data_IF_064637585243
#
_entry.id   IF_064637585243
#
_cell.length_a   1.000
_cell.length_b   1.000
_cell.length_c   1.000
_cell.angle_alpha   90.00
_cell.angle_beta   90.00
_cell.angle_gamma   90.00
#
_symmetry.space_group_name_H-M   'P 1'
#
loop_
_entity.id
_entity.type
_entity.pdbx_description
1 polymer ?
#
# COMPACT_ATOMS: atom_id res chain seq x y z
N UNK A 1 -4.66 24.18 -33.59
CA UNK A 1 -5.54 24.78 -33.15
C UNK A 1 -5.92 24.16 -31.48
N UNK A 2 -5.86 23.26 -31.71
CA UNK A 2 -5.41 22.19 -30.77
C UNK A 2 -4.44 22.28 -29.08
N UNK A 3 -3.00 22.95 -29.83
CA UNK A 3 -2.20 23.38 -28.86
C UNK A 3 -2.51 24.26 -28.11
N UNK A 4 -3.21 25.22 -28.65
CA UNK A 4 -3.50 26.75 -27.70
C UNK A 4 -4.68 26.02 -27.14
N UNK A 5 -5.58 25.40 -27.47
CA UNK A 5 -6.71 24.86 -26.55
C UNK A 5 -6.13 23.77 -25.32
N UNK A 6 -5.29 23.16 -25.53
CA UNK A 6 -4.56 22.46 -24.68
C UNK A 6 -3.59 23.43 -23.21
N UNK A 7 -2.98 24.05 -23.68
CA UNK A 7 -2.45 25.55 -23.16
C UNK A 7 -3.25 26.23 -22.19
N UNK A 8 -4.40 26.27 -22.58
CA UNK A 8 -4.98 27.34 -22.14
C UNK A 8 -6.27 26.21 -20.71
N UNK A 9 -6.35 25.38 -21.29
CA UNK A 9 -6.67 24.61 -20.33
C UNK A 9 -5.83 24.17 -18.96
N UNK A 10 -4.49 24.09 -19.47
CA UNK A 10 -3.33 23.68 -18.38
C UNK A 10 -3.25 25.18 -17.60
N UNK A 11 -3.08 26.06 -18.45
CA UNK A 11 -3.02 27.50 -17.93
C UNK A 11 -3.85 27.91 -16.50
N UNK A 12 -5.52 27.59 -17.14
CA UNK A 12 -6.72 28.11 -16.40
C UNK A 12 -6.94 26.91 -15.27
N UNK A 13 -5.96 25.82 -15.48
CA UNK A 13 -6.24 24.74 -13.74
C UNK A 13 -5.20 25.38 -13.14
N UNK A 14 -3.89 25.63 -13.50
CA UNK A 14 -2.62 26.44 -12.56
C UNK A 14 -3.37 27.63 -11.78
N UNK A 15 -3.88 28.62 -12.33
CA UNK A 15 -4.37 29.90 -12.14
C UNK A 15 -5.51 29.72 -10.87
N UNK A 16 -6.84 28.26 -10.91
CA UNK A 16 -7.44 27.88 -9.91
C UNK A 16 -6.80 27.47 -8.95
N UNK A 17 -6.04 26.54 -9.96
CA UNK A 17 -5.10 25.93 -8.10
C UNK A 17 -4.46 26.76 -7.07
N UNK A 18 -3.70 28.15 -7.72
CA UNK A 18 -3.29 28.76 -7.00
C UNK A 18 -4.12 29.89 -6.14
N UNK A 19 -5.00 30.05 -6.05
CA UNK A 19 -5.91 30.67 -5.96
C UNK A 19 -6.96 30.00 -4.73
N UNK A 20 -6.81 29.01 -4.78
CA UNK A 20 -7.39 27.87 -3.83
C UNK A 20 -6.76 27.88 -2.47
N UNK A 21 -5.09 28.02 -3.02
CA UNK A 21 -4.05 27.63 -2.02
C UNK A 21 -3.75 28.90 -1.22
N UNK A 22 -3.88 29.99 -1.67
CA UNK A 22 -3.72 31.27 -1.21
C UNK A 22 -4.69 32.14 -0.11
N UNK A 23 -6.03 31.25 -0.27
CA UNK A 23 -7.06 31.48 0.56
C UNK A 23 -7.34 30.56 1.91
N UNK A 24 -6.33 30.07 1.94
CA UNK A 24 -6.71 29.13 3.63
C UNK A 24 -5.60 29.94 4.52
N UNK A 25 -6.60 30.81 5.52
CA UNK A 25 -5.63 30.99 6.67
C UNK A 25 -5.84 29.52 7.75
N UNK A 26 -4.74 28.80 7.75
CA UNK A 26 -5.01 28.05 8.55
C UNK A 26 -4.66 28.46 9.84
N UNK A 27 -5.77 28.91 11.12
CA UNK A 27 -5.49 29.36 12.01
C UNK A 27 -6.08 28.22 12.80
N UNK A 28 -4.99 27.53 13.80
CA UNK A 28 -5.38 26.38 14.94
C UNK A 28 -4.48 26.62 15.82
N UNK A 29 -3.62 27.66 16.06
CA UNK A 29 -3.16 28.12 17.35
C UNK A 29 -3.47 26.96 19.07
N UNK A 30 -2.52 25.83 18.89
CA UNK A 30 -3.18 25.36 20.08
C UNK A 30 -2.70 25.76 21.48
N UNK A 31 -3.62 26.15 22.39
CA UNK A 31 -3.52 26.06 23.44
C UNK A 31 -3.50 25.19 24.27
N UNK A 32 -1.93 25.04 25.00
CA UNK A 32 -1.54 23.56 25.99
C UNK A 32 -2.03 24.07 27.14
N UNK A 33 -2.81 22.84 26.92
CA UNK A 33 -3.72 22.56 28.74
C UNK A 33 -2.66 22.24 29.70
N UNK A 34 -1.97 23.36 30.39
CA UNK A 34 -1.41 22.89 31.53
C UNK A 34 -2.44 21.88 32.85
N UNK A 35 -1.25 20.73 33.31
CA UNK A 35 -1.55 20.01 34.36
C UNK A 35 -0.65 21.00 35.56
N UNK A 36 -1.93 20.49 36.60
CA UNK A 36 -1.19 20.44 37.82
C UNK A 36 -1.67 19.03 38.79
N UNK A 37 -0.99 18.82 39.35
CA UNK A 37 -1.03 17.57 40.49
C UNK A 37 -2.55 17.10 41.07
N UNK A 38 -2.50 16.20 40.99
CA UNK A 38 -1.98 14.72 42.64
C UNK A 38 -2.90 15.76 44.20
N UNK A 39 -4.31 15.19 44.12
CA UNK A 39 -4.30 14.58 45.27
C UNK A 39 -5.82 13.53 45.58
N UNK A 40 -5.41 12.57 46.66
CA UNK A 40 -6.30 12.08 47.26
C UNK A 40 -7.26 10.63 46.81
N UNK A 41 -6.16 9.44 47.27
CA UNK A 41 -7.09 8.50 47.55
C UNK A 41 -8.21 7.65 48.14
N UNK A 42 -8.97 6.65 47.64
CA UNK A 42 -9.68 5.78 48.34
C UNK A 42 -9.86 4.53 47.44
N UNK A 43 -9.45 3.38 48.42
CA UNK A 43 -9.68 2.18 48.65
C UNK A 43 -10.82 1.58 47.76
N UNK A 44 -10.47 0.37 47.39
CA UNK A 44 -11.41 -0.91 47.39
C UNK A 44 -12.13 -1.14 46.50
N UNK A 45 -12.05 -1.65 45.28
CA UNK A 45 -13.33 -2.75 44.20
C UNK A 45 -12.00 -3.64 43.00
N UNK A 46 -12.50 -4.80 43.36
CA UNK A 46 -12.24 -5.64 42.39
C UNK A 46 -12.81 -5.37 41.13
N UNK A 47 -12.93 -4.24 40.15
CA UNK A 47 -13.61 -4.60 38.71
C UNK A 47 -12.93 -4.88 37.20
N UNK A 48 -14.21 -5.92 36.58
CA UNK A 48 -13.34 -6.30 35.33
C UNK A 48 -12.74 -5.40 34.70
N UNK A 49 -11.69 -5.44 33.87
CA UNK A 49 -11.08 -4.32 32.86
C UNK A 49 -12.24 -4.61 31.36
N UNK A 50 -12.62 -3.62 31.29
CA UNK A 50 -13.12 -2.94 29.64
C UNK A 50 -12.10 -3.65 29.21
N UNK A 51 -11.74 -4.28 28.36
CA UNK A 51 -11.02 -4.59 27.03
C UNK A 51 -11.03 -3.02 26.13
N UNK A 52 -9.98 -2.51 25.54
CA UNK A 52 -9.99 -1.24 24.80
C UNK A 52 -10.57 -1.52 23.84
N UNK A 53 -11.75 -0.40 23.48
CA UNK A 53 -12.30 -0.07 22.32
C UNK A 53 -10.94 0.30 21.49
N UNK A 54 -10.38 -0.86 20.42
CA UNK A 54 -9.54 -0.70 19.33
C UNK A 54 -10.14 -0.35 18.50
N UNK A 55 -11.39 0.71 18.01
CA UNK A 55 -11.60 1.24 16.77
C UNK A 55 -11.21 2.33 16.51
N UNK A 56 -11.34 3.23 17.26
CA UNK A 56 -10.94 4.35 17.01
C UNK A 56 -9.43 4.31 16.16
N UNK A 57 -8.03 4.16 17.06
CA UNK A 57 -7.21 4.03 16.41
C UNK A 57 -6.08 3.82 15.22
N UNK A 58 -7.16 2.84 15.21
CA UNK A 58 -6.80 1.92 13.63
C UNK A 58 -7.39 2.98 12.29
N UNK A 59 -8.27 3.42 12.52
CA UNK A 59 -8.69 4.69 11.39
C UNK A 59 -7.81 5.69 11.27
N UNK A 60 -7.02 6.25 12.67
CA UNK A 60 -6.19 7.14 12.24
C UNK A 60 -4.63 6.90 11.78
N UNK A 61 -4.27 5.71 12.04
CA UNK A 61 -2.79 4.98 11.90
C UNK A 61 -3.40 5.04 10.01
N UNK A 62 -4.47 4.54 9.69
CA UNK A 62 -4.17 3.93 8.45
C UNK A 62 -4.52 5.73 7.40
N UNK A 63 -4.11 6.76 7.78
CA UNK A 63 -3.84 8.25 7.44
C UNK A 63 -2.99 8.08 5.98
N UNK A 64 -2.87 8.25 5.39
CA UNK A 64 -2.42 7.66 3.41
C UNK A 64 -2.03 6.44 3.11
N UNK A 65 -2.67 5.18 3.93
CA UNK A 65 -2.53 3.65 3.64
C UNK A 65 -3.57 3.71 2.25
N UNK A 66 -4.54 4.04 2.69
CA UNK A 66 -6.36 4.29 1.42
C UNK A 66 -6.21 5.61 0.79
N UNK A 67 -6.63 5.28 -0.60
CA UNK A 67 -6.93 6.36 -1.02
C UNK A 67 -8.31 6.46 -1.23
N UNK A 68 -8.86 7.78 -1.36
CA UNK A 68 -10.33 8.18 -0.77
C UNK A 68 -11.29 7.30 -1.88
N UNK A 69 -10.78 6.59 -2.67
CA UNK A 69 -11.60 5.68 -3.61
C UNK A 69 -11.61 3.99 -3.09
N UNK A 70 -10.43 4.15 -2.33
CA UNK A 70 -11.04 2.64 -1.20
C UNK A 70 -11.57 2.56 -0.13
N UNK A 71 -11.55 3.85 0.44
CA UNK A 71 -12.11 3.95 2.06
C UNK A 71 -13.57 2.99 2.35
N UNK A 72 -14.44 3.03 1.24
CA UNK A 72 -15.79 2.49 0.90
C UNK A 72 -15.46 1.43 0.96
N UNK A 73 -14.94 0.61 0.22
CA UNK A 73 -14.59 -1.18 0.13
C UNK A 73 -13.95 -1.27 1.52
N UNK A 74 -12.73 -0.51 1.77
CA UNK A 74 -12.17 -0.69 3.56
C UNK A 74 -13.16 -1.05 4.98
N UNK A 75 -13.92 -0.26 4.87
CA UNK A 75 -14.89 0.11 5.90
C UNK A 75 -16.00 -0.77 5.50
N UNK A 76 -16.61 -1.58 4.05
CA UNK A 76 -17.29 -2.84 4.16
C UNK A 76 -15.94 -3.61 4.43
N UNK A 77 -14.74 -3.95 4.01
CA UNK A 77 -14.48 -4.86 4.70
C UNK A 77 -13.96 -5.01 6.20
N UNK A 78 -13.94 -4.29 7.01
CA UNK A 78 -14.15 -3.84 8.47
C UNK A 78 -15.66 -4.40 8.86
N UNK A 79 -16.44 -4.06 8.08
CA UNK A 79 -17.50 -4.31 8.74
C UNK A 79 -17.96 -5.60 8.74
N UNK A 80 -16.82 -6.54 7.35
CA UNK A 80 -17.54 -8.10 6.99
C UNK A 80 -16.27 -8.58 8.26
N UNK A 81 -15.45 -8.33 8.45
CA UNK A 81 -14.50 -8.61 9.90
C UNK A 81 -13.97 -7.60 10.38
N UNK A 82 -14.24 -7.67 12.04
CA UNK A 82 -13.57 -6.94 12.53
C UNK A 82 -12.61 -6.93 13.24
N UNK A 83 -11.54 -7.99 12.33
CA UNK A 83 -10.42 -8.26 13.34
C UNK A 83 -9.33 -7.75 11.97
N UNK A 84 -9.63 -7.10 10.64
CA UNK A 84 -8.87 -6.27 9.98
C UNK A 84 -8.38 -5.60 10.09
N UNK A 85 -6.69 -5.81 10.32
CA UNK A 85 -6.16 -4.84 10.21
C UNK A 85 -5.36 -3.57 9.69
N UNK A 86 -5.83 -2.51 8.97
CA UNK A 86 -4.75 -1.59 7.79
C UNK A 86 -3.81 -1.93 7.65
N UNK A 87 -2.80 -1.23 8.63
CA UNK A 87 -1.35 -1.04 8.64
C UNK A 87 -1.08 -2.46 8.57
N UNK A 88 -1.19 -3.84 9.84
CA UNK A 88 -0.92 -4.78 9.18
C UNK A 88 -1.01 -5.48 7.89
N UNK A 89 -2.45 -5.15 7.32
CA UNK A 89 -2.29 -6.11 5.84
C UNK A 89 -1.22 -5.03 5.08
N UNK A 90 -0.96 -3.79 4.88
CA UNK A 90 -0.20 -3.50 4.36
C UNK A 90 1.56 -3.83 4.27
N UNK A 91 1.80 -3.86 5.35
CA UNK A 91 3.35 -4.57 5.71
C UNK A 91 3.21 -6.07 4.90
N UNK A 92 2.27 -7.06 5.57
CA UNK A 92 2.12 -7.98 4.80
C UNK A 92 2.27 -7.93 3.47
N UNK A 93 1.35 -7.02 2.38
CA UNK A 93 1.51 -6.99 1.39
C UNK A 93 2.55 -6.81 0.50
N UNK A 94 3.52 -5.57 1.11
CA UNK A 94 4.87 -5.41 1.03
C UNK A 94 5.72 -6.42 0.83
N UNK A 95 5.10 -7.72 1.81
CA UNK A 95 6.22 -8.31 1.93
C UNK A 95 5.84 -9.69 1.08
N UNK A 96 4.37 -9.55 0.47
CA UNK A 96 3.90 -10.68 -0.11
C UNK A 96 5.07 -10.36 -1.79
N UNK A 97 4.18 -8.67 -2.32
CA UNK A 97 5.16 -8.10 -3.19
C UNK A 97 6.44 -8.48 -3.10
N UNK A 98 7.53 -8.17 -2.49
CA UNK A 98 8.53 -8.39 -2.39
C UNK A 98 9.11 -10.28 -2.75
N UNK A 99 8.62 -11.03 -2.47
CA UNK A 99 8.45 -12.50 -2.06
C UNK A 99 8.21 -13.32 -3.78
N UNK A 100 7.04 -12.65 -4.26
CA UNK A 100 6.65 -12.78 -5.51
C UNK A 100 7.84 -12.04 -6.68
N UNK A 101 8.33 -10.71 -6.40
CA UNK A 101 9.05 -10.68 -7.23
C UNK A 101 10.72 -11.23 -7.23
N UNK A 102 10.71 -11.73 -6.13
CA UNK A 102 11.85 -12.50 -5.84
C UNK A 102 12.21 -13.82 -6.39
N UNK A 103 10.89 -14.58 -5.99
CA UNK A 103 10.66 -15.72 -6.81
C UNK A 103 10.66 -15.84 -8.11
N UNK A 104 10.31 -14.82 -9.07
CA UNK A 104 9.96 -14.44 -10.48
C UNK A 104 11.53 -14.32 -10.85
N UNK A 105 12.36 -13.47 -10.25
CA UNK A 105 13.65 -13.49 -10.96
C UNK A 105 14.67 -14.69 -10.52
N UNK A 106 14.64 -15.52 -9.66
CA UNK A 106 15.11 -16.47 -9.39
C UNK A 106 14.60 -17.53 -10.59
N UNK A 107 13.27 -17.79 -10.93
CA UNK A 107 12.42 -18.77 -11.97
C UNK A 107 11.75 -19.72 -11.07
N UNK A 108 11.71 -19.61 -9.82
CA UNK A 108 11.48 -20.36 -8.51
C UNK A 108 9.89 -20.53 -8.74
N UNK A 109 9.46 -21.61 -9.50
CA UNK A 109 7.59 -21.91 -9.82
C UNK A 109 6.92 -22.29 -8.85
N UNK A 110 7.86 -23.12 -7.60
CA UNK A 110 6.78 -23.78 -6.98
C UNK A 110 6.87 -22.48 -5.68
N UNK A 111 7.55 -21.76 -5.31
CA UNK A 111 7.14 -20.59 -4.67
C UNK A 111 6.05 -19.98 -4.94
N UNK A 112 5.90 -19.43 -6.83
CA UNK A 112 4.90 -18.62 -7.72
C UNK A 112 3.84 -19.15 -6.90
N UNK A 113 4.02 -20.51 -7.08
CA UNK A 113 2.12 -21.83 -6.78
C UNK A 113 1.80 -21.64 -5.57
N UNK A 114 2.76 -21.00 -4.61
CA UNK A 114 2.29 -20.76 -3.35
C UNK A 114 1.49 -19.28 -3.36
N UNK A 115 2.16 -18.56 -3.79
CA UNK A 115 1.71 -17.05 -3.81
C UNK A 115 0.88 -16.57 -4.63
N UNK A 116 0.44 -17.06 -5.81
CA UNK A 116 -0.31 -16.48 -6.97
C UNK A 116 -1.83 -18.09 -7.10
N UNK A 117 -2.68 -17.23 -8.06
CA UNK A 117 -3.40 -17.81 -8.63
C UNK A 117 -2.76 -18.92 -9.65
N UNK A 118 -3.62 -19.57 -9.92
CA UNK A 118 -3.06 -20.18 -11.04
C UNK A 118 -3.07 -19.63 -12.62
N UNK A 119 -3.91 -18.51 -12.57
CA UNK A 119 -3.81 -17.37 -14.61
C UNK A 119 -2.74 -17.04 -14.09
N UNK A 120 -2.41 -16.33 -12.61
CA UNK A 120 -1.21 -15.61 -12.61
C UNK A 120 -0.19 -16.30 -12.90
N UNK A 121 0.12 -17.94 -11.95
CA UNK A 121 1.16 -18.76 -11.96
C UNK A 121 1.93 -18.57 -13.47
N UNK A 122 0.30 -19.00 -14.38
CA UNK A 122 0.91 -19.49 -15.75
C UNK A 122 1.81 -18.26 -16.85
N UNK A 123 0.84 -17.33 -16.31
CA UNK A 123 1.68 -15.79 -16.95
C UNK A 123 3.20 -16.16 -16.56
N UNK A 124 3.89 -16.00 -15.11
CA UNK A 124 4.89 -16.14 -14.88
C UNK A 124 5.56 -17.13 -15.82
N UNK A 125 5.12 -18.19 -15.54
CA UNK A 125 5.76 -19.66 -16.30
C UNK A 125 6.33 -19.55 -17.18
N UNK A 126 5.39 -18.67 -17.95
CA UNK A 126 5.47 -18.85 -19.75
C UNK A 126 6.65 -17.68 -19.85
N UNK A 127 7.09 -16.31 -19.05
CA UNK A 127 7.40 -15.14 -19.04
C UNK A 127 9.27 -16.05 -18.60
N UNK A 128 9.08 -16.72 -17.77
CA UNK A 128 10.22 -17.58 -17.31
C UNK A 128 10.80 -18.43 -18.11
N UNK A 129 9.98 -19.11 -18.96
CA UNK A 129 10.24 -20.33 -20.20
C UNK A 129 10.67 -19.68 -20.99
N UNK A 130 10.10 -18.15 -21.71
CA UNK A 130 11.06 -17.45 -22.69
C UNK A 130 12.31 -16.79 -22.36
N UNK A 131 12.44 -16.66 -21.18
CA UNK A 131 13.53 -16.30 -20.88
C UNK A 131 15.02 -17.50 -20.65
N UNK A 132 14.33 -18.40 -20.16
CA UNK A 132 14.94 -19.32 -19.84
C UNK A 132 15.64 -20.02 -21.31
N UNK A 133 14.86 -20.06 -22.29
CA UNK A 133 15.13 -20.63 -24.01
C UNK A 133 16.22 -19.36 -24.18
N UNK A 134 16.29 -18.18 -24.26
CA UNK A 134 17.34 -17.54 -24.47
C UNK A 134 18.55 -17.99 -24.16
N UNK A 135 18.62 -17.99 -22.23
CA UNK A 135 19.74 -18.15 -21.69
C UNK A 135 19.63 -17.26 -20.49
N UNK A 136 19.21 -16.40 -20.39
CA UNK A 136 18.86 -15.15 -19.97
C UNK A 136 18.88 -15.12 -18.34
N UNK A 137 19.44 -14.49 -17.41
CA UNK A 137 19.59 -14.77 -16.19
C UNK A 137 19.16 -13.22 -15.54
N UNK A 138 18.29 -13.11 -14.55
CA UNK A 138 18.22 -11.98 -13.77
C UNK A 138 18.80 -11.92 -12.49
N UNK A 139 19.51 -10.98 -12.14
CA UNK A 139 19.87 -10.63 -11.27
C UNK A 139 19.53 -9.36 -10.79
N UNK A 140 18.27 -9.77 -10.61
CA UNK A 140 17.51 -7.95 -10.39
C UNK A 140 17.15 -8.20 -8.64
N UNK A 141 17.05 -6.52 -7.68
CA UNK A 141 16.58 -6.88 -6.46
C UNK A 141 16.02 -5.32 -6.53
N UNK A 142 14.87 -5.87 -5.74
CA UNK A 142 13.87 -5.40 -4.97
C UNK A 142 14.98 -4.44 -4.03
N UNK A 143 14.66 -3.08 -4.21
CA UNK A 143 15.93 -1.93 -3.92
C UNK A 143 15.08 -1.31 -2.47
N UNK A 144 13.87 -0.71 -2.44
CA UNK A 144 12.93 -0.46 -1.58
C UNK A 144 11.57 -0.29 -2.10
N UNK A 145 10.56 -0.31 -1.34
CA UNK A 145 9.04 -0.10 -1.07
C UNK A 145 8.79 1.56 -1.03
N UNK A 146 8.52 2.37 -1.89
CA UNK A 146 8.53 4.25 -1.04
C UNK A 146 7.09 4.29 -1.04
N UNK A 147 5.97 3.64 -1.49
CA UNK A 147 4.57 3.56 -1.24
C UNK A 147 4.24 2.19 -1.45
N UNK A 148 3.33 2.15 -0.62
CA UNK A 148 2.31 0.83 -0.66
C UNK A 148 0.77 1.90 -0.17
N UNK A 149 -0.21 1.50 -0.97
CA UNK A 149 -1.57 2.30 -0.83
C UNK A 149 -2.67 1.18 -1.16
N UNK A 150 -3.54 1.04 -0.25
CA UNK A 150 -5.24 0.08 -1.36
C UNK A 150 -5.96 1.52 -1.64
N UNK A 151 -6.07 1.23 -2.85
CA UNK A 151 -6.72 1.71 -4.10
C UNK A 151 -8.10 1.23 -3.97
N UNK A 152 -8.64 0.41 -3.80
CA UNK A 152 -9.68 0.11 -4.02
C UNK A 152 -10.25 -1.52 -3.12
N UNK A 153 -10.88 -1.64 -2.75
CA UNK A 153 -11.11 -3.31 -1.87
C UNK A 153 -13.08 -3.33 -2.25
N UNK A 154 -13.28 -4.81 -2.13
CA UNK A 154 -14.74 -5.11 -2.29
C UNK A 154 -14.91 -6.44 -1.24
N UNK A 155 -16.05 -6.76 -1.40
CA UNK A 155 -16.19 -7.84 -0.44
C UNK A 155 -18.06 -8.38 -1.41
N UNK A 156 -16.96 -9.73 -1.46
CA UNK A 156 -18.14 -10.50 -2.43
C UNK A 156 -18.09 -12.59 -1.31
N UNK A 157 -19.39 -11.99 -0.87
CA UNK A 157 -20.00 -12.73 0.29
C UNK A 157 -18.16 -13.16 1.13
N UNK A 158 -17.63 -14.37 1.44
CA UNK A 158 -16.86 -14.66 2.14
C UNK A 158 -15.22 -14.62 0.89
N UNK A 159 -15.26 -13.68 0.30
CA UNK A 159 -14.19 -13.53 -0.27
C UNK A 159 -13.89 -11.89 -0.47
N UNK A 160 -12.52 -11.34 0.24
CA UNK A 160 -12.38 -9.91 -0.35
C UNK A 160 -11.26 -9.78 -1.34
N UNK A 161 -11.55 -8.84 -2.02
CA UNK A 161 -10.59 -8.37 -3.24
C UNK A 161 -9.92 -7.17 -2.68
N UNK A 162 -8.75 -7.22 -2.33
CA UNK A 162 -8.16 -5.82 -2.19
C UNK A 162 -6.90 -5.41 -3.15
N UNK A 163 -7.28 -4.29 -3.92
CA UNK A 163 -6.01 -3.72 -4.91
C UNK A 163 -5.46 -2.47 -4.46
N UNK A 164 -3.85 -3.00 -4.57
CA UNK A 164 -2.51 -2.32 -3.83
C UNK A 164 -2.00 -1.26 -5.14
N UNK A 165 -1.49 -0.25 -4.30
CA UNK A 165 -0.17 0.55 -5.63
C UNK A 165 0.52 -0.03 -5.25
N UNK A 166 1.73 -0.07 -5.49
CA UNK A 166 2.97 -0.12 -5.02
C UNK A 166 3.99 1.12 -5.62
N UNK A 167 4.60 1.87 -5.63
CA UNK A 167 5.65 2.45 -6.06
C UNK A 167 6.92 2.33 -5.15
N UNK A 168 7.69 1.81 -6.09
CA UNK A 168 9.04 0.40 -5.63
C UNK A 168 10.62 1.12 -6.19
N UNK A 169 11.20 0.86 -6.23
CA UNK A 169 12.75 0.99 -7.05
C UNK A 169 13.42 -0.11 -7.07
N UNK A 170 14.01 -0.87 -8.45
CA UNK A 170 14.58 -2.09 -8.49
C UNK A 170 15.71 -1.60 -9.31
N UNK A 171 16.30 -2.51 -8.80
CA UNK A 171 18.05 -2.43 -9.97
C UNK A 171 17.60 -3.81 -10.44
N UNK A 172 17.68 -3.42 -11.97
CA UNK A 172 17.71 -4.66 -13.04
C UNK A 172 18.55 -5.01 -13.64
N UNK A 173 19.41 -5.94 -13.70
CA UNK A 173 20.66 -6.68 -14.01
C UNK A 173 20.18 -7.94 -15.27
N UNK A 174 20.16 -7.87 -16.06
CA UNK A 174 19.81 -9.18 -16.75
C UNK A 174 21.35 -9.47 -17.37
N UNK A 175 21.84 -10.98 -17.14
CA UNK A 175 22.93 -11.58 -17.80
C UNK A 175 22.67 -12.47 -18.55
N UNK A 176 23.36 -12.67 -19.70
CA UNK A 176 23.53 -13.72 -20.67
C UNK A 176 24.46 -15.42 -19.98
N UNK A 177 24.31 -15.82 -20.70
CA UNK A 177 24.64 -17.70 -20.04
C UNK A 177 26.31 -17.60 -20.17
N UNK A 178 26.68 -16.58 -20.54
CA UNK A 178 28.10 -16.15 -19.91
C UNK A 178 28.59 -15.61 -19.11
N UNK A 179 28.33 -14.91 -18.04
CA UNK A 179 27.62 -14.22 -17.29
C UNK A 179 27.68 -12.56 -17.51
N UNK A 180 27.76 -11.85 -18.79
CA UNK A 180 28.38 -10.65 -19.59
C UNK A 180 26.66 -10.13 -18.90
N UNK A 181 26.88 -8.56 -18.49
CA UNK A 181 25.91 -7.81 -18.25
C UNK A 181 25.44 -7.70 -19.92
N UNK A 182 23.78 -7.42 -20.09
CA UNK A 182 23.53 -6.97 -21.21
C UNK A 182 22.08 -6.51 -21.20
N UNK A 183 21.43 -6.24 -19.93
CA UNK A 183 20.40 -4.88 -19.75
C UNK A 183 20.52 -4.65 -17.81
#
# INVERSE_FOLDING_TARGET
MYVIVILAMIAGFLALRLYSVLGKRTGHEQEPALRPAEERAKVGGLQPRPMPEATGDSVRLAEGLITPTGEAGVRALISADRSFDVPQFVEGAKSAYKMVLEAFWRGDRDELAWLCDAEVLGSFEEAIAAREAEGHVLDNRLVRIEKAQIVDASVNGRIAEVSLRFEADIAAVTRDKDGNVIA
#
